data_IF_736532151299
#
_entry.id   IF_736532151299
#
_cell.length_a   1.000
_cell.length_b   1.000
_cell.length_c   1.000
_cell.angle_alpha   90.00
_cell.angle_beta   90.00
_cell.angle_gamma   90.00
#
_symmetry.space_group_name_H-M   'P 1'
#
loop_
_entity.id
_entity.type
_entity.pdbx_description
1 polymer ?
#
# COMPACT_ATOMS: atom_id res chain seq x y z
N UNK A 1 -7.04 -4.43 14.00
CA UNK A 1 -5.39 -4.18 13.77
C UNK A 1 -4.52 -3.98 12.50
N UNK A 2 -4.37 -5.82 11.80
CA UNK A 2 -3.29 -5.74 11.02
C UNK A 2 -3.61 -4.75 9.53
N UNK A 3 -4.92 -4.49 9.68
CA UNK A 3 -4.94 -3.99 8.16
C UNK A 3 -4.83 -1.91 8.45
N UNK A 4 -5.07 -1.73 9.74
CA UNK A 4 -4.39 -0.47 10.04
C UNK A 4 -3.08 -0.53 10.25
N UNK A 5 -2.55 -1.04 10.84
CA UNK A 5 -0.53 -1.58 10.76
C UNK A 5 -0.48 -1.81 9.58
N UNK A 6 -0.84 -2.20 8.10
CA UNK A 6 -0.19 -2.13 7.23
C UNK A 6 -0.49 -1.02 6.59
N UNK A 7 -1.60 -0.75 6.27
CA UNK A 7 -1.45 0.78 6.17
C UNK A 7 -0.61 1.82 6.37
N UNK A 8 -0.78 2.63 8.14
CA UNK A 8 0.44 2.76 8.21
C UNK A 8 1.83 2.71 8.34
N UNK A 9 2.20 1.61 8.05
CA UNK A 9 3.44 0.74 7.20
C UNK A 9 3.75 1.73 5.82
N UNK A 10 2.93 1.62 4.94
CA UNK A 10 2.96 1.86 3.87
C UNK A 10 2.40 3.54 3.77
N UNK A 11 2.05 4.35 4.85
CA UNK A 11 2.02 5.71 4.93
C UNK A 11 3.15 6.27 5.22
N UNK A 12 3.99 5.80 6.16
CA UNK A 12 5.24 6.19 6.79
C UNK A 12 6.06 6.26 5.76
N UNK A 13 6.67 5.34 4.77
CA UNK A 13 7.40 5.47 4.17
C UNK A 13 6.98 6.12 2.69
N UNK A 14 5.57 6.59 2.50
CA UNK A 14 5.09 7.24 1.40
C UNK A 14 5.39 9.07 1.79
N UNK A 15 5.45 9.06 3.44
CA UNK A 15 5.74 10.58 4.08
C UNK A 15 7.37 11.09 3.85
N UNK A 16 8.03 9.94 4.07
CA UNK A 16 9.26 10.19 4.22
C UNK A 16 9.76 9.80 2.81
N UNK A 17 9.92 9.33 1.95
CA UNK A 17 10.04 9.10 0.45
C UNK A 17 9.93 10.33 -0.18
N UNK A 18 8.85 10.93 -0.56
CA UNK A 18 8.89 12.32 -1.34
C UNK A 18 10.00 13.46 -0.74
N UNK A 19 10.29 13.66 0.69
CA UNK A 19 11.43 14.40 1.39
C UNK A 19 12.83 13.78 0.39
N UNK A 20 12.96 12.97 0.04
CA UNK A 20 14.21 12.64 -0.55
C UNK A 20 14.42 12.48 -1.87
N UNK A 21 12.89 11.81 -2.77
CA UNK A 21 13.47 11.48 -3.96
C UNK A 21 11.71 12.17 -4.76
N UNK A 22 11.45 12.67 -5.90
CA UNK A 22 10.71 12.86 -6.47
C UNK A 22 10.80 12.27 -7.61
N UNK A 23 9.96 11.80 -8.77
CA UNK A 23 9.79 11.28 -9.92
C UNK A 23 9.95 12.86 -10.79
N UNK A 24 10.74 12.49 -11.83
CA UNK A 24 10.94 13.10 -12.96
C UNK A 24 9.78 13.18 -14.16
N UNK A 25 8.75 14.41 -14.16
CA UNK A 25 7.81 14.05 -14.56
C UNK A 25 6.73 14.62 -14.38
N UNK A 26 5.53 14.65 -15.06
CA UNK A 26 4.34 14.98 -15.09
C UNK A 26 3.44 13.82 -14.37
N UNK A 27 2.50 14.75 -13.00
CA UNK A 27 1.72 13.93 -12.71
C UNK A 27 -0.02 13.73 -13.53
N UNK A 28 0.12 14.79 -13.90
CA UNK A 28 -1.06 15.19 -14.69
C UNK A 28 -0.75 16.09 -15.93
N UNK A 29 -0.52 15.30 -17.16
CA UNK A 29 -0.36 16.22 -18.56
C UNK A 29 -0.86 16.80 -18.92
N UNK A 30 -2.69 16.64 -18.14
CA UNK A 30 -3.77 17.21 -19.13
C UNK A 30 -3.83 18.90 -18.08
N UNK A 31 -3.79 18.42 -16.54
CA UNK A 31 -3.33 19.50 -15.85
C UNK A 31 -2.06 20.74 -16.13
N UNK A 32 -1.15 20.00 -16.65
CA UNK A 32 0.27 20.68 -16.53
C UNK A 32 1.15 20.33 -15.17
N UNK A 33 1.07 19.39 -14.39
CA UNK A 33 1.14 19.34 -12.92
C UNK A 33 2.48 18.48 -12.80
N UNK A 34 3.83 18.96 -12.52
CA UNK A 34 5.00 18.34 -12.24
C UNK A 34 4.83 17.94 -10.89
N UNK A 35 4.91 16.21 -11.06
CA UNK A 35 5.63 15.76 -9.56
C UNK A 35 6.68 16.26 -8.66
N UNK A 36 7.29 17.26 -9.22
CA UNK A 36 8.23 18.40 -8.17
C UNK A 36 7.43 19.54 -7.65
N UNK A 37 6.06 20.20 -7.99
CA UNK A 37 5.42 20.97 -7.54
C UNK A 37 4.39 20.56 -6.73
N UNK A 38 4.56 19.31 -6.62
CA UNK A 38 3.71 18.41 -5.40
C UNK A 38 4.43 18.60 -3.98
N UNK A 39 3.76 19.44 -2.86
CA UNK A 39 4.55 19.65 -1.48
C UNK A 39 3.82 18.14 -1.20
N UNK A 40 5.08 18.05 0.04
CA UNK A 40 5.17 16.43 0.60
C UNK A 40 3.88 16.88 2.12
N UNK A 41 3.59 15.68 2.61
CA UNK A 41 2.54 15.63 3.45
C UNK A 41 1.21 16.18 3.05
N UNK A 42 0.29 16.75 4.35
CA UNK A 42 -1.20 16.85 4.04
C UNK A 42 -1.21 17.84 2.69
N UNK A 43 -0.79 18.90 2.28
CA UNK A 43 -0.82 19.57 0.74
C UNK A 43 -0.90 18.86 -0.30
N UNK A 44 -0.34 17.87 -0.18
CA UNK A 44 0.07 16.73 -1.11
C UNK A 44 -1.46 16.51 -1.83
N UNK A 45 -2.21 16.40 -0.87
CA UNK A 45 -3.87 15.40 -1.14
C UNK A 45 -4.54 16.67 -1.88
N UNK A 46 -4.40 17.87 -1.48
CA UNK A 46 -5.58 19.20 -2.58
C UNK A 46 -4.85 19.67 -3.66
N UNK A 47 -3.60 19.07 -3.66
CA UNK A 47 -2.83 18.88 -5.35
C UNK A 47 -2.75 18.00 -6.62
N UNK A 48 -3.33 16.69 -5.58
CA UNK A 48 -3.62 15.41 -6.60
C UNK A 48 -4.99 15.65 -7.57
N UNK A 49 -5.24 15.70 -8.76
CA UNK A 49 -6.47 16.04 -9.27
C UNK A 49 -7.80 14.70 -8.40
N UNK A 50 -8.89 15.25 -9.06
CA UNK A 50 -10.17 14.37 -8.56
C UNK A 50 -10.05 13.20 -9.12
N UNK A 51 -9.62 12.82 -10.22
CA UNK A 51 -9.33 12.01 -11.11
C UNK A 51 -8.74 11.34 -10.23
N UNK A 52 -7.73 11.25 -10.27
CA UNK A 52 -6.58 10.60 -9.80
C UNK A 52 -6.86 9.74 -8.54
N UNK A 53 -7.93 10.05 -7.78
CA UNK A 53 -8.22 10.21 -6.60
C UNK A 53 -9.11 8.73 -6.59
N UNK A 54 -10.33 8.93 -7.62
CA UNK A 54 -11.21 8.27 -8.07
C UNK A 54 -10.53 6.93 -8.45
N UNK A 55 -9.77 6.93 -9.00
CA UNK A 55 -8.56 5.51 -9.65
C UNK A 55 -8.36 5.15 -8.88
N UNK A 56 -7.48 5.61 -7.68
CA UNK A 56 -7.10 5.15 -6.83
C UNK A 56 -8.30 4.51 -6.22
N UNK A 57 -9.28 4.95 -5.51
CA UNK A 57 -10.48 4.61 -4.62
C UNK A 57 -11.02 3.50 -5.65
N UNK A 58 -11.40 3.44 -6.86
CA UNK A 58 -11.93 2.58 -7.62
C UNK A 58 -10.59 1.06 -7.31
N UNK A 59 -9.29 1.25 -7.98
CA UNK A 59 -8.63 0.16 -7.45
C UNK A 59 -8.08 -0.30 -5.49
N UNK A 60 -8.37 -0.02 -4.80
CA UNK A 60 -8.77 -0.07 -3.95
C UNK A 60 -9.96 -0.88 -3.13
N UNK A 61 -10.73 -0.22 -4.01
CA UNK A 61 -11.95 -1.32 -3.41
C UNK A 61 -12.35 -2.19 -4.61
N UNK A 62 -11.48 -2.98 -5.61
CA UNK A 62 -11.37 -3.72 -6.33
C UNK A 62 -10.41 -4.71 -5.56
N UNK A 63 -9.63 -4.53 -5.09
CA UNK A 63 -8.72 -4.88 -4.26
C UNK A 63 -8.86 -5.58 -3.17
N UNK A 64 -10.12 -4.95 -2.16
CA UNK A 64 -11.04 -4.83 -1.03
C UNK A 64 -11.74 -5.68 -0.96
N UNK A 65 -12.61 -5.72 -2.08
CA UNK A 65 -14.11 -6.30 -2.47
C UNK A 65 -14.01 -7.32 -3.67
N UNK A 66 -12.67 -7.61 -4.27
CA UNK A 66 -12.97 -9.03 -5.43
C UNK A 66 -12.00 -9.61 -4.98
N UNK A 67 -10.38 -8.92 -5.26
CA UNK A 67 -9.39 -10.40 -4.67
C UNK A 67 -9.19 -10.56 -3.44
N UNK A 68 -9.15 -9.89 -2.72
CA UNK A 68 -8.96 -10.29 -0.89
C UNK A 68 -10.23 -10.51 -0.51
N UNK A 69 -11.13 -11.12 -1.58
CA UNK A 69 -12.77 -11.27 -0.46
C UNK A 69 -12.45 -12.28 0.49
N UNK A 70 -11.70 -13.56 0.17
CA UNK A 70 -11.48 -14.60 1.35
C UNK A 70 -10.46 -14.72 1.76
N UNK A 71 -10.10 -15.26 3.13
CA UNK A 71 -9.04 -15.37 4.19
C UNK A 71 -9.25 -17.02 3.61
N UNK A 72 -7.93 -17.35 3.78
CA UNK A 72 -7.15 -18.69 3.40
C UNK A 72 -7.05 -18.65 4.63
N UNK A 73 -7.44 -20.10 5.43
CA UNK A 73 -7.57 -20.99 6.14
C UNK A 73 -8.32 -19.91 7.26
N UNK A 74 -9.13 -19.10 7.58
CA UNK A 74 -10.33 -17.95 8.48
C UNK A 74 -8.63 -17.61 9.13
N UNK A 75 -7.80 -17.06 8.85
CA UNK A 75 -6.62 -16.53 9.44
C UNK A 75 -6.33 -15.25 9.48
N UNK A 76 -6.61 -14.53 10.23
CA UNK A 76 -6.80 -12.59 10.03
C UNK A 76 -5.41 -12.15 9.51
N UNK A 77 -5.91 -11.67 7.87
CA UNK A 77 -4.92 -11.02 7.47
C UNK A 77 -3.86 -11.94 6.26
N UNK A 78 -4.31 -13.27 6.26
CA UNK A 78 -3.72 -14.18 5.29
C UNK A 78 -4.90 -14.31 4.06
N UNK A 79 -3.98 -13.92 3.01
CA UNK A 79 -4.65 -13.71 1.64
C UNK A 79 -4.27 -14.80 0.91
N UNK A 80 -3.10 -15.51 1.33
CA UNK A 80 -2.92 -16.80 0.15
C UNK A 80 -1.32 -16.45 -0.62
N UNK A 81 -0.98 -14.98 -0.68
CA UNK A 81 -0.02 -13.96 -0.62
C UNK A 81 1.30 -14.15 0.11
N UNK A 82 1.66 -15.62 0.28
CA UNK A 82 2.91 -15.56 0.87
C UNK A 82 4.21 -15.36 0.03
N UNK A 83 5.42 -15.06 0.90
CA UNK A 83 6.80 -15.00 -0.05
C UNK A 83 6.92 -13.98 -0.86
N UNK A 84 6.70 -12.89 -1.11
CA UNK A 84 6.67 -11.65 -1.78
C UNK A 84 5.12 -11.76 -3.38
N UNK A 85 4.88 -12.99 -2.79
CA UNK A 85 3.54 -12.58 -3.54
C UNK A 85 3.57 -13.55 -5.07
N UNK A 86 5.13 -13.44 -5.09
CA UNK A 86 5.71 -14.53 -6.48
C UNK A 86 5.48 -15.65 -6.40
N UNK A 87 5.72 -16.57 -5.71
CA UNK A 87 5.14 -17.94 -4.99
C UNK A 87 3.95 -18.63 -4.26
N UNK A 88 3.16 -17.40 -4.03
CA UNK A 88 1.66 -18.02 -3.65
C UNK A 88 2.24 -19.03 -2.44
N UNK A 89 3.17 -19.59 -1.71
CA UNK A 89 3.16 -20.70 -0.91
C UNK A 89 3.71 -19.80 0.36
N UNK A 90 2.49 -20.37 1.45
CA UNK A 90 2.84 -19.96 2.93
C UNK A 90 4.36 -20.09 3.39
N UNK A 91 4.58 -19.86 4.28
CA UNK A 91 5.97 -19.80 4.75
C UNK A 91 5.40 -21.37 5.69
N UNK A 92 6.20 -22.41 5.32
CA UNK A 92 6.03 -23.60 5.96
C UNK A 92 6.89 -24.23 6.90
N UNK A 93 7.86 -23.40 7.48
CA UNK A 93 8.46 -23.51 8.60
C UNK A 93 7.56 -22.55 9.46
N UNK A 94 6.97 -23.17 10.77
CA UNK A 94 6.44 -22.87 11.66
C UNK A 94 6.84 -21.60 12.51
N UNK A 95 8.25 -21.94 12.97
CA UNK A 95 8.93 -20.61 13.30
C UNK A 95 9.51 -19.48 12.91
N UNK A 96 9.42 -19.84 11.62
CA UNK A 96 9.49 -18.62 10.90
C UNK A 96 8.36 -17.69 10.24
N UNK A 97 7.22 -18.46 10.60
CA UNK A 97 5.86 -18.13 9.83
C UNK A 97 6.11 -17.17 11.61
N UNK A 98 6.05 -17.41 12.89
CA UNK A 98 5.44 -16.95 13.66
C UNK A 98 6.24 -15.61 13.66
N UNK A 99 7.35 -15.58 13.50
CA UNK A 99 8.53 -14.66 13.72
C UNK A 99 7.77 -13.30 12.90
N UNK A 100 7.37 -13.87 11.24
CA UNK A 100 7.51 -12.68 10.49
C UNK A 100 6.09 -12.22 10.88
N UNK A 101 5.16 -13.11 11.63
CA UNK A 101 3.62 -11.88 11.68
C UNK A 101 4.23 -11.40 12.89
N UNK A 102 4.52 -11.51 14.00
CA UNK A 102 4.66 -11.24 15.03
C UNK A 102 5.76 -10.00 14.57
N UNK A 103 6.67 -9.91 14.09
CA UNK A 103 7.31 -8.56 13.57
C UNK A 103 6.60 -7.99 12.56
N UNK A 104 5.33 -8.53 11.67
CA UNK A 104 4.55 -7.48 11.17
C UNK A 104 3.49 -6.60 12.08
N UNK A 105 3.22 -7.62 13.57
CA UNK A 105 2.56 -7.13 14.24
C UNK A 105 3.00 -5.76 14.69
N UNK A 106 4.33 -5.82 14.93
CA UNK A 106 5.41 -5.15 15.59
C UNK A 106 5.64 -3.42 15.01
N UNK A 107 5.51 -3.60 13.86
CA UNK A 107 5.72 -2.35 12.95
C UNK A 107 4.77 -1.36 12.62
#
# INVERSE_FOLDING_TARGET
>A
EIKHGRVSMFATIGYMVPEYFKFQGYLSPSAGLKFADVPNGLQAFTKVPAEGWLQWVALCGLYEFVIYDKKVNGEPGNYGQGNLGWTGTSIEDPAKRTRGLNAELAN
#
